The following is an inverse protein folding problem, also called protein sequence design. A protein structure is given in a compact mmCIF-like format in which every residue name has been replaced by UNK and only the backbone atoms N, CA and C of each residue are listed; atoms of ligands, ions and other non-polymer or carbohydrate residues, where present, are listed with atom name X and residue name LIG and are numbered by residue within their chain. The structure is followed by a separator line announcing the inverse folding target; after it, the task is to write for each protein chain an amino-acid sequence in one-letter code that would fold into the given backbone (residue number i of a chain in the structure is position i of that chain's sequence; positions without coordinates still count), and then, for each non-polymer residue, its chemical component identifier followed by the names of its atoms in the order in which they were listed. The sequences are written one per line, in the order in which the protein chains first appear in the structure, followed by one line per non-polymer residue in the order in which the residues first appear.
data_IF_767428201897
#
_entry.id   IF_767428201897
#
_cell.length_a   1.000
_cell.length_b   1.000
_cell.length_c   1.000
_cell.angle_alpha   90.00
_cell.angle_beta   90.00
_cell.angle_gamma   90.00
#
_symmetry.space_group_name_H-M   'P 1'
#
loop_
_entity.id
_entity.type
_entity.pdbx_description
1 polymer ?
#
# COMPACT_ATOMS: atom_id res chain seq x y z
N UNK A 1 20.36 -9.12 -19.19
CA UNK A 1 20.18 -7.97 -18.11
C UNK A 1 21.28 -7.41 -17.63
N UNK A 2 21.20 -6.42 -17.30
CA UNK A 2 22.10 -5.89 -16.65
C UNK A 2 21.83 -5.50 -15.19
N UNK A 3 23.15 -4.97 -14.61
CA UNK A 3 22.58 -5.28 -12.97
C UNK A 3 21.36 -4.01 -12.35
N UNK A 4 21.15 -3.63 -12.90
CA UNK A 4 20.25 -1.80 -12.94
C UNK A 4 18.61 -2.71 -13.21
N UNK A 5 18.37 -3.34 -14.12
CA UNK A 5 17.18 -4.16 -14.67
C UNK A 5 16.97 -5.43 -13.60
N UNK A 6 17.75 -6.38 -13.06
CA UNK A 6 17.74 -6.89 -12.17
C UNK A 6 17.32 -5.95 -10.74
N UNK A 7 18.00 -5.23 -10.09
CA UNK A 7 17.72 -4.37 -9.19
C UNK A 7 16.13 -3.74 -9.52
N UNK A 8 15.48 -2.97 -10.69
CA UNK A 8 13.85 -2.34 -10.52
C UNK A 8 13.75 -3.74 -10.81
N UNK A 9 13.56 -4.78 -11.36
CA UNK A 9 12.53 -5.87 -11.12
C UNK A 9 12.19 -6.45 -9.87
N UNK A 10 13.21 -6.46 -8.70
CA UNK A 10 13.82 -7.37 -7.58
C UNK A 10 12.64 -5.68 -6.37
N UNK A 11 12.89 -4.73 -6.63
CA UNK A 11 12.45 -3.84 -6.00
C UNK A 11 11.24 -3.88 -6.69
N UNK A 12 10.55 -4.21 -7.64
CA UNK A 12 8.99 -4.04 -7.90
C UNK A 12 8.32 -5.68 -7.30
N UNK A 13 9.18 -6.25 -7.29
CA UNK A 13 8.41 -7.30 -6.58
C UNK A 13 8.41 -7.48 -4.85
N UNK A 14 9.57 -7.08 -4.43
CA UNK A 14 9.44 -6.63 -3.05
C UNK A 14 8.33 -5.47 -2.63
N UNK A 15 8.33 -4.78 -3.31
CA UNK A 15 6.99 -3.47 -3.48
C UNK A 15 5.59 -4.47 -3.40
N UNK A 16 5.07 -4.86 -4.52
CA UNK A 16 3.83 -5.59 -4.68
C UNK A 16 3.42 -6.92 -3.18
N UNK A 17 4.56 -7.59 -3.27
CA UNK A 17 4.43 -8.66 -2.25
C UNK A 17 4.44 -7.49 -0.68
N UNK A 18 5.15 -7.02 -0.58
CA UNK A 18 4.61 -6.12 0.81
C UNK A 18 3.35 -5.79 0.84
N UNK A 19 2.77 -4.52 -0.53
CA UNK A 19 1.43 -4.09 -0.35
C UNK A 19 0.37 -5.11 -0.09
N UNK A 20 0.19 -6.35 -0.64
CA UNK A 20 -0.62 -7.43 -0.45
C UNK A 20 -0.52 -8.28 0.41
N UNK A 21 1.05 -7.92 1.23
CA UNK A 21 0.51 -8.66 2.94
C UNK A 21 0.10 -7.57 3.62
N UNK A 22 0.23 -6.23 3.77
CA UNK A 22 -0.13 -5.45 4.40
C UNK A 22 -1.86 -4.96 4.10
N UNK A 23 -2.41 -5.06 3.27
CA UNK A 23 -3.83 -4.85 2.24
C UNK A 23 -4.43 -6.21 3.16
N UNK A 24 -3.73 -6.98 2.53
CA UNK A 24 -4.62 -8.33 2.50
C UNK A 24 -4.55 -8.90 4.07
N UNK A 25 -3.80 -8.56 4.76
CA UNK A 25 -3.87 -8.57 5.72
C UNK A 25 -5.06 -7.93 6.70
N UNK A 26 -5.18 -6.83 6.37
CA UNK A 26 -6.30 -5.88 6.19
C UNK A 26 -7.68 -6.13 6.06
N UNK A 27 -7.42 -6.71 5.00
CA UNK A 27 -8.86 -7.59 4.78
C UNK A 27 -9.34 -8.88 5.04
N UNK A 28 -8.20 -9.52 5.36
CA UNK A 28 -8.65 -10.73 6.14
C UNK A 28 -8.71 -10.34 7.47
N UNK A 29 -8.35 -9.22 8.63
CA UNK A 29 -8.63 -9.17 9.72
C UNK A 29 -10.18 -8.55 9.71
N UNK A 30 -10.51 -7.91 8.73
CA UNK A 30 -11.75 -7.05 8.48
C UNK A 30 -12.79 -7.82 8.34
N UNK A 31 -12.62 -9.06 7.03
CA UNK A 31 -13.80 -9.66 6.63
C UNK A 31 -14.20 -11.30 6.70
N UNK A 32 -12.86 -11.50 7.31
CA UNK A 32 -12.63 -12.84 7.93
C UNK A 32 -12.33 -13.17 9.79
N UNK A 33 -11.59 -12.42 10.35
CA UNK A 33 -10.78 -12.79 11.67
C UNK A 33 -12.40 -12.07 12.20
N UNK A 34 -12.37 -10.70 12.37
CA UNK A 34 -13.49 -9.93 12.88
C UNK A 34 -14.61 -10.27 13.08
N UNK A 35 -15.24 -10.78 11.96
CA UNK A 35 -16.52 -11.59 11.89
C UNK A 35 -16.14 -13.13 13.00
N UNK A 36 -15.54 -13.35 12.76
CA UNK A 36 -15.68 -14.70 12.97
C UNK A 36 -15.35 -14.87 14.35
N UNK A 37 -15.27 -13.96 14.90
CA UNK A 37 -14.56 -13.69 17.08
C UNK A 37 -15.79 -13.15 17.30
N UNK A 38 -16.67 -12.32 16.57
CA UNK A 38 -17.71 -11.58 17.21
C UNK A 38 -18.95 -12.03 17.65
N UNK A 39 -19.78 -12.21 18.67
CA UNK A 39 -20.80 -12.53 19.19
C UNK A 39 -19.94 -14.48 19.74
N UNK A 40 -18.86 -14.82 19.67
CA UNK A 40 -18.94 -16.05 19.76
C UNK A 40 -17.59 -16.31 20.88
N UNK A 41 -16.87 -14.95 21.34
CA UNK A 41 -15.66 -15.16 22.33
C UNK A 41 -16.12 -14.36 23.34
N UNK A 42 -16.08 -14.40 24.39
CA UNK A 42 -16.16 -13.70 25.71
C UNK A 42 -14.76 -12.25 25.50
N UNK A 43 -14.92 -10.74 25.90
CA UNK A 43 -13.99 -9.89 26.04
C UNK A 43 -13.10 -10.35 26.38
N UNK A 44 -13.02 -11.27 27.70
CA UNK A 44 -11.24 -11.48 27.97
C UNK A 44 -10.31 -11.97 27.14
N UNK A 45 -11.28 -13.37 26.80
CA UNK A 45 -10.59 -13.97 25.61
C UNK A 45 -10.35 -13.51 24.06
N UNK A 46 -11.37 -12.95 23.57
CA UNK A 46 -11.36 -11.83 22.39
C UNK A 46 -9.94 -10.93 22.69
N UNK A 47 -9.66 -10.16 23.99
CA UNK A 47 -8.63 -9.05 24.07
C UNK A 47 -7.35 -10.11 24.60
N UNK A 48 -7.49 -11.07 24.84
CA UNK A 48 -5.80 -11.98 24.80
C UNK A 48 -5.34 -12.43 23.26
N UNK A 49 -6.65 -13.18 22.71
CA UNK A 49 -6.47 -13.55 21.20
C UNK A 49 -5.72 -12.62 20.48
N UNK A 50 -6.57 -11.12 20.27
CA UNK A 50 -6.23 -10.06 20.20
C UNK A 50 -4.45 -9.49 20.15
N UNK A 51 -4.28 -9.74 21.21
CA UNK A 51 -3.12 -9.19 21.72
C UNK A 51 -1.79 -10.15 21.13
N UNK A 52 -2.03 -11.80 21.33
CA UNK A 52 -1.29 -12.50 20.64
C UNK A 52 -1.17 -12.75 18.89
N UNK A 53 -2.24 -11.78 18.58
CA UNK A 53 -2.13 -11.55 17.45
C UNK A 53 -1.53 -10.42 17.08
N UNK A 54 -2.02 -9.07 17.40
CA UNK A 54 -0.96 -8.14 17.18
C UNK A 54 0.47 -8.14 17.51
N UNK A 55 0.81 -9.04 18.70
CA UNK A 55 2.33 -9.11 19.11
C UNK A 55 2.97 -9.55 17.87
N UNK A 56 2.23 -10.71 16.86
CA UNK A 56 3.31 -11.34 15.83
C UNK A 56 3.00 -10.35 14.72
N UNK A 57 1.93 -9.92 14.37
CA UNK A 57 1.64 -9.36 12.81
C UNK A 57 1.89 -7.44 13.05
N UNK A 58 2.20 -7.00 14.06
CA UNK A 58 3.12 -5.77 14.04
C UNK A 58 4.46 -5.92 13.29
N UNK A 59 4.85 -6.96 13.50
CA UNK A 59 6.59 -7.11 12.94
C UNK A 59 6.37 -6.98 11.61
N UNK A 60 5.49 -8.49 10.98
CA UNK A 60 5.63 -8.12 9.55
C UNK A 60 4.84 -6.97 8.88
N UNK A 61 3.64 -6.05 9.79
CA UNK A 61 3.31 -4.90 8.86
C UNK A 61 4.60 -3.85 9.12
N UNK A 62 5.35 -3.80 10.02
CA UNK A 62 6.27 -2.65 10.15
C UNK A 62 7.07 -3.00 8.98
N UNK A 63 7.99 -4.19 8.96
CA UNK A 63 8.82 -4.81 7.76
C UNK A 63 8.42 -4.12 6.75
N UNK A 64 6.77 -4.39 5.98
CA UNK A 64 6.28 -4.69 4.78
C UNK A 64 6.13 -2.82 4.41
N UNK A 65 5.96 -2.17 5.53
CA UNK A 65 6.02 -0.72 5.39
C UNK A 65 7.43 -0.09 5.19
N UNK A 66 8.05 -0.21 5.76
CA UNK A 66 9.44 -0.22 5.76
C UNK A 66 10.15 -0.68 4.37
N UNK A 67 9.64 -1.80 3.68
CA UNK A 67 9.77 -2.08 2.71
C UNK A 67 9.12 -1.30 1.20
N UNK A 68 7.99 -0.97 1.62
CA UNK A 68 7.12 -0.49 0.81
C UNK A 68 7.55 1.19 1.07
N UNK A 69 8.13 1.96 1.79
CA UNK A 69 8.58 3.15 1.80
C UNK A 69 9.98 2.94 1.26
N UNK A 70 10.98 2.35 1.22
CA UNK A 70 12.19 2.20 0.24
C UNK A 70 12.10 2.09 -0.72
N UNK A 71 11.52 0.88 -1.09
CA UNK A 71 11.18 0.84 -2.86
C UNK A 71 10.16 1.39 -3.41
N UNK A 72 9.30 2.37 -2.63
CA UNK A 72 8.91 3.83 -3.40
C UNK A 72 9.54 4.84 -3.38
N UNK A 73 10.67 5.47 -2.45
CA UNK A 73 11.56 6.22 -2.99
C UNK A 73 12.50 5.90 -3.57
N UNK A 74 12.46 4.77 -3.85
CA UNK A 74 13.94 3.93 -4.92
C UNK A 74 12.83 4.96 -6.69
N UNK A 75 12.00 3.92 -6.13
CA UNK A 75 10.80 4.66 -7.77
C UNK A 75 10.61 5.96 -8.17
N UNK A 76 10.17 6.66 -7.07
CA UNK A 76 10.28 8.15 -6.97
C UNK A 76 11.62 8.84 -7.35
N UNK A 77 12.86 8.65 -6.72
CA UNK A 77 13.86 8.63 -7.28
C UNK A 77 14.33 8.17 -8.96
N UNK A 78 13.99 7.25 -9.33
CA UNK A 78 14.04 6.77 -10.62
C UNK A 78 13.25 8.00 -11.65
N UNK A 79 12.29 7.72 -11.29
CA UNK A 79 10.76 8.88 -11.70
C UNK A 79 11.60 10.54 -11.86
N UNK A 80 12.56 10.96 -11.46
CA UNK A 80 13.34 12.48 -11.75
C UNK A 80 14.34 12.21 -12.24
N UNK A 81 14.70 11.09 -12.53
CA UNK A 81 16.22 10.80 -13.11
C UNK A 81 15.72 11.21 -14.64
N UNK A 82 14.57 9.99 -15.20
CA UNK A 82 14.61 9.74 -16.53
C UNK A 82 13.43 10.81 -17.16
N UNK A 83 13.27 12.33 -16.52
CA UNK A 83 13.06 13.26 -16.71
C UNK A 83 11.49 13.07 -18.27
N UNK A 84 10.59 12.77 -17.18
CA UNK A 84 9.35 11.91 -18.02
C UNK A 84 8.53 12.87 -17.85
N UNK A 85 7.92 13.07 -19.37
CA UNK A 85 7.10 14.25 -20.09
C UNK A 85 5.83 14.98 -19.16
N UNK A 86 5.79 15.99 -19.46
CA UNK A 86 5.04 17.69 -18.38
C UNK A 86 3.47 16.88 -18.34
N UNK A 87 3.56 17.23 -16.98
CA UNK A 87 2.01 17.54 -16.21
C UNK A 87 1.04 16.72 -17.27
N UNK A 88 0.44 15.83 -16.78
CA UNK A 88 -0.43 15.19 -15.29
C UNK A 88 0.39 14.73 -14.30
N UNK A 89 1.39 14.45 -14.62
CA UNK A 89 1.76 12.58 -14.10
C UNK A 89 2.26 13.12 -12.46
N UNK A 90 3.11 14.23 -12.71
CA UNK A 90 3.57 14.60 -11.00
C UNK A 90 2.26 15.11 -9.90
N UNK A 91 1.14 15.39 -10.09
CA UNK A 91 0.26 16.03 -9.19
C UNK A 91 -0.53 14.26 -8.51
N UNK A 92 -0.68 13.21 -9.87
CA UNK A 92 -1.12 12.00 -9.78
C UNK A 92 0.05 11.31 -8.59
N UNK A 93 0.86 11.77 -8.45
CA UNK A 93 1.95 10.78 -8.42
C UNK A 93 1.96 11.35 -6.38
N UNK A 94 2.15 12.73 -6.47
CA UNK A 94 2.13 13.39 -5.14
C UNK A 94 0.50 12.61 -4.51
N UNK A 95 -0.46 12.71 -5.04
CA UNK A 95 -1.94 12.21 -4.35
C UNK A 95 -1.54 10.83 -4.32
N UNK A 96 -0.84 9.88 -4.75
CA UNK A 96 -0.73 8.36 -4.35
C UNK A 96 0.47 8.40 -3.15
N UNK A 97 1.51 9.18 -3.16
CA UNK A 97 2.13 9.10 -2.11
C UNK A 97 1.60 9.51 -0.97
N UNK A 98 0.34 10.49 -0.93
CA UNK A 98 -0.12 11.43 0.35
C UNK A 98 -1.14 9.95 0.79
N UNK A 99 -1.69 9.30 -0.13
CA UNK A 99 -2.56 8.28 0.47
C UNK A 99 -1.59 7.22 0.55
N UNK A 100 -0.77 6.66 0.42
CA UNK A 100 0.21 5.43 0.71
C UNK A 100 0.71 5.74 2.40
N UNK A 101 0.89 7.28 2.44
CA UNK A 101 1.43 7.60 3.69
C UNK A 101 0.18 7.43 4.44
N UNK A 102 -0.74 7.82 4.14
CA UNK A 102 -1.97 7.23 5.03
C UNK A 102 -2.50 5.67 5.20
N UNK A 103 -2.19 5.08 4.62
CA UNK A 103 -2.28 3.38 4.46
C UNK A 103 -1.20 2.96 5.32
N UNK A 104 0.10 3.75 5.06
CA UNK A 104 0.83 3.20 6.15
C UNK A 104 0.73 3.64 7.86
N UNK A 105 0.09 4.85 8.10
CA UNK A 105 0.15 5.41 9.43
C UNK A 105 -1.50 4.38 9.59
N UNK A 106 -2.44 4.28 9.40
CA UNK A 106 -3.81 3.07 9.22
C UNK A 106 -2.73 1.52 10.17
N UNK A 107 -2.16 1.48 9.12
CA UNK A 107 -1.27 0.14 9.14
C UNK A 107 -0.63 0.05 10.25
N UNK A 108 -0.02 1.12 11.10
CA UNK A 108 0.67 1.26 12.12
C UNK A 108 -0.24 1.30 12.80
N UNK A 109 -1.16 2.18 13.36
CA UNK A 109 -1.73 2.73 14.16
C UNK A 109 -2.50 1.11 14.52
N UNK A 110 -3.21 0.71 13.91
CA UNK A 110 -4.30 -0.32 14.10
C UNK A 110 -3.33 -1.98 14.56
N UNK A 111 -2.18 -2.03 14.06
CA UNK A 111 -1.77 -2.78 14.55
C UNK A 111 -0.66 -2.57 15.86
N UNK A 112 -0.79 -1.43 16.71
CA UNK A 112 -0.07 -0.91 17.86
C UNK A 112 -0.35 -1.18 19.03
N UNK A 113 0.43 -1.39 20.18
CA UNK A 113 -0.41 -1.64 21.57
C UNK A 113 -0.01 -0.51 22.04
N UNK A 114 0.22 0.50 21.87
CA UNK A 114 0.64 1.96 22.43
C UNK A 114 -0.79 2.49 22.56
N UNK A 115 -1.38 3.22 24.18
CA UNK A 115 -2.13 3.46 24.33
C UNK A 115 -2.57 4.82 23.48
N UNK A 116 -1.43 5.73 23.03
CA UNK A 116 -2.42 6.72 21.89
C UNK A 116 -3.25 6.19 20.96
N UNK A 117 -3.09 5.13 20.23
CA UNK A 117 -3.84 4.83 19.40
C UNK A 117 -4.74 3.90 19.33
N UNK A 118 -5.76 3.71 20.68
CA UNK A 118 -6.31 3.24 21.61
C UNK A 118 -7.97 3.54 20.61
N UNK A 119 -8.11 5.21 20.51
CA UNK A 119 -8.95 5.63 19.89
C UNK A 119 -9.52 5.40 18.05
N UNK A 120 -8.47 4.86 17.69
CA UNK A 120 -8.35 4.27 16.22
C UNK A 120 -8.43 2.61 16.19
N UNK A 121 -8.03 1.82 17.04
CA UNK A 121 -8.37 0.77 17.52
C UNK A 121 -10.06 0.24 17.94
N UNK A 122 -10.34 1.30 18.81
CA UNK A 122 -12.17 0.74 18.96
C UNK A 122 -12.62 1.45 17.61
N UNK A 123 -12.49 1.51 17.30
CA UNK A 123 -13.40 2.07 15.54
C UNK A 123 -12.48 1.12 14.49
N UNK A 124 -11.68 -0.13 15.37
CA UNK A 124 -10.98 -0.69 13.78
C UNK A 124 -11.87 -0.96 12.68
N UNK A 125 -12.87 -1.65 13.06
CA UNK A 125 -13.98 -1.91 11.58
C UNK A 125 -14.14 -0.81 10.65
N UNK A 126 -14.11 0.49 11.25
CA UNK A 126 -14.38 1.26 10.18
C UNK A 126 -12.69 1.76 9.37
N UNK A 127 -12.07 1.81 10.18
CA UNK A 127 -10.65 2.42 9.94
C UNK A 127 -9.45 1.10 9.18
N UNK A 128 -9.81 -0.01 9.13
CA UNK A 128 -9.67 -1.08 8.25
C UNK A 128 -10.45 -0.77 7.17
N UNK A 129 -11.98 -0.68 7.03
CA UNK A 129 -12.65 -0.73 5.87
C UNK A 129 -11.75 0.53 5.54
N UNK A 130 -11.78 1.83 5.86
CA UNK A 130 -10.93 2.93 5.25
C UNK A 130 -9.27 2.77 4.66
N UNK A 131 -8.86 1.67 5.14
CA UNK A 131 -7.62 1.44 4.74
C UNK A 131 -7.63 1.04 3.79
N UNK A 132 -8.49 -0.27 3.83
CA UNK A 132 -8.51 -1.24 2.54
C UNK A 132 -9.30 -0.35 0.99
N UNK A 133 -9.82 0.85 1.30
CA UNK A 133 -10.75 1.77 0.50
C UNK A 133 -9.15 2.16 -0.02
N UNK A 134 -8.77 3.02 0.64
CA UNK A 134 -7.45 3.94 0.09
C UNK A 134 -6.69 3.22 -0.94
N UNK A 135 -6.13 1.91 -0.01
CA UNK A 135 -5.42 0.87 -0.94
C UNK A 135 -5.88 0.42 -2.12
N UNK A 136 -7.12 0.59 -2.12
CA UNK A 136 -7.81 0.21 -3.69
C UNK A 136 -7.80 1.43 -4.40
N UNK A 137 -8.19 2.25 -4.47
CA UNK A 137 -7.73 3.66 -4.76
C UNK A 137 -6.32 4.20 -5.58
N UNK A 138 -5.37 3.44 -4.64
CA UNK A 138 -4.10 3.67 -4.79
C UNK A 138 -3.77 2.59 -6.08
N UNK A 139 -4.22 1.09 -6.40
CA UNK A 139 -3.96 0.67 -7.12
C UNK A 139 -4.86 0.92 -8.44
N UNK A 140 -6.44 1.95 -8.31
CA UNK A 140 -6.87 2.23 -9.38
C UNK A 140 -6.07 3.40 -10.27
N UNK A 141 -5.68 3.95 -9.23
CA UNK A 141 -4.67 5.50 -10.01
C UNK A 141 -4.01 4.89 -10.72
N UNK A 142 -2.93 3.78 -10.10
CA UNK A 142 -1.48 3.37 -10.87
C UNK A 142 -2.17 2.71 -12.06
N UNK A 143 -3.20 1.79 -12.23
CA UNK A 143 -3.87 1.16 -13.10
C UNK A 143 -3.96 2.47 -14.62
N UNK A 144 -4.59 3.47 -13.90
CA UNK A 144 -4.98 4.54 -14.55
C UNK A 144 -3.71 5.49 -15.68
N UNK A 145 -2.72 5.33 -14.40
CA UNK A 145 -1.07 6.23 -14.83
C UNK A 145 -0.84 5.24 -15.82
N UNK A 146 -0.64 3.91 -15.80
CA UNK A 146 -0.04 3.01 -16.60
C UNK A 146 -0.66 3.05 -18.10
N UNK A 147 -2.00 3.10 -18.40
CA UNK A 147 -3.06 3.45 -19.50
C UNK A 147 -2.36 3.89 -20.36
N UNK A 148 -2.47 5.80 -19.31
CA UNK A 148 -2.30 6.99 -20.12
C UNK A 148 -1.08 7.32 -20.73
N UNK A 149 0.56 6.53 -20.02
CA UNK A 149 1.51 6.06 -20.76
C UNK A 149 1.87 5.93 -21.24
N UNK A 150 0.71 4.44 -22.16
CA UNK A 150 1.00 3.04 -22.94
C UNK A 150 0.18 4.15 -24.25
N UNK A 151 -0.71 5.06 -24.28
CA UNK A 151 -1.13 5.77 -24.98
C UNK A 151 -0.23 6.79 -25.47
N UNK A 152 0.40 7.60 -24.76
CA UNK A 152 1.13 8.53 -24.97
C UNK A 152 2.07 8.05 -25.99
N UNK A 153 3.11 7.31 -25.52
CA UNK A 153 4.01 6.25 -25.98
C UNK A 153 3.15 5.46 -27.67
N UNK A 154 2.30 5.11 -27.73
CA UNK A 154 1.55 4.39 -28.95
C UNK A 154 1.51 6.01 -30.05
N UNK A 155 1.17 6.91 -29.52
CA UNK A 155 1.01 8.25 -30.49
C UNK A 155 2.29 9.03 -30.82
N UNK A 156 3.18 8.76 -29.89
CA UNK A 156 4.30 9.54 -30.58
C UNK A 156 4.98 8.61 -31.66
N UNK A 157 4.73 7.20 -31.55
CA UNK A 157 5.72 6.31 -32.46
C UNK A 157 4.73 6.07 -33.17
N UNK A 158 3.47 6.59 -33.85
CA UNK A 158 2.52 6.50 -35.12
C UNK A 158 3.00 7.77 -35.59
N UNK A 159 3.23 9.24 -35.09
CA UNK A 159 3.29 10.24 -35.49
C UNK A 159 4.95 10.33 -36.40
N UNK A 160 5.69 9.98 -35.52
CA UNK A 160 6.97 9.76 -35.95
C UNK A 160 7.44 8.99 -37.21
N UNK A 161 6.41 7.55 -37.54
CA UNK A 161 6.45 7.11 -38.76
C UNK A 161 5.70 7.78 -39.59
N UNK A 162 4.90 8.97 -39.86
CA UNK A 162 4.33 9.36 -40.54
C UNK A 162 4.89 10.96 -41.34
N UNK A 163 5.76 11.17 -40.56
CA UNK A 163 7.28 12.30 -40.66
C UNK A 163 8.34 11.44 -41.61
#
# INVERSE_FOLDING_TARGET
MNTADVLGLVSRWIHILSAVLVVGGAAFNRFALMPAVEGVLDDQTHQRLRERIVARWKKVVHTCVALLFISGAYNFYLSFQHKVPPLPYHPMFGLKLLLALTVFYFAIALTSTSPGFARLRANGRKWLTVQITLAIIIILISGVMKTVHQSAMLSAATGAAGS
#
